data_IF_790351842834
#
_entry.id   IF_790351842834
#
_cell.length_a   1.000
_cell.length_b   1.000
_cell.length_c   1.000
_cell.angle_alpha   90.00
_cell.angle_beta   90.00
_cell.angle_gamma   90.00
#
_symmetry.space_group_name_H-M   'P 1'
#
loop_
_entity.id
_entity.type
_entity.pdbx_description
1 polymer ?
#
# COMPACT_ATOMS: atom_id res chain seq x y z
N UNK A 1 2.90 -5.87 -32.94
CA UNK A 1 2.89 -5.88 -32.71
C UNK A 1 2.58 -6.58 -31.87
N UNK A 2 2.44 -5.99 -31.54
CA UNK A 2 2.20 -5.94 -30.53
C UNK A 2 2.39 -6.50 -29.35
N UNK A 3 2.41 -7.00 -29.17
CA UNK A 3 2.77 -7.01 -28.10
C UNK A 3 1.92 -7.85 -27.55
N UNK A 4 2.29 -8.25 -26.94
CA UNK A 4 2.09 -9.17 -25.98
C UNK A 4 2.00 -9.33 -25.21
N UNK A 5 1.31 -9.46 -24.83
CA UNK A 5 1.24 -9.74 -23.69
C UNK A 5 1.42 -9.90 -22.85
N UNK A 6 2.02 -9.26 -22.97
CA UNK A 6 1.52 -10.07 -22.14
C UNK A 6 0.83 -9.53 -20.63
N UNK A 7 -0.26 -10.73 -20.26
CA UNK A 7 -0.72 -10.57 -19.70
C UNK A 7 0.05 -10.26 -18.12
N UNK A 8 0.90 -10.76 -17.94
CA UNK A 8 1.72 -11.03 -17.01
C UNK A 8 2.31 -9.74 -16.62
N UNK A 9 3.21 -9.03 -18.02
CA UNK A 9 3.32 -7.87 -17.43
C UNK A 9 2.70 -6.29 -16.92
N UNK A 10 1.42 -7.02 -18.01
CA UNK A 10 0.79 -6.21 -17.59
C UNK A 10 0.09 -6.30 -16.63
N UNK A 11 -0.29 -6.72 -15.72
CA UNK A 11 -0.74 -7.23 -14.52
C UNK A 11 -0.14 -6.43 -13.32
N UNK A 12 1.87 -6.52 -13.88
CA UNK A 12 2.21 -6.41 -12.91
C UNK A 12 2.66 -4.85 -13.24
N UNK A 13 2.78 -3.63 -14.10
CA UNK A 13 2.18 -2.62 -14.33
C UNK A 13 1.30 -2.31 -13.85
N UNK A 14 0.26 -2.42 -13.77
CA UNK A 14 -1.09 -1.91 -13.53
C UNK A 14 -1.31 -2.07 -11.86
N UNK A 15 -0.70 -3.59 -11.32
CA UNK A 15 -0.52 -3.51 -9.82
C UNK A 15 0.41 -2.55 -9.41
N UNK A 16 1.61 -2.26 -9.47
CA UNK A 16 2.65 -1.09 -9.74
C UNK A 16 1.53 0.55 -9.43
N UNK A 17 0.98 0.49 -10.53
CA UNK A 17 0.66 1.95 -11.24
C UNK A 17 -0.99 2.37 -9.58
N UNK A 18 -1.46 1.09 -9.58
CA UNK A 18 -2.03 1.25 -8.70
C UNK A 18 -1.14 1.18 -7.17
N UNK A 19 -0.37 0.90 -6.50
CA UNK A 19 0.32 1.10 -5.64
C UNK A 19 1.27 2.25 -5.26
N UNK A 20 0.97 2.57 -6.23
CA UNK A 20 1.84 4.09 -6.33
C UNK A 20 0.74 5.03 -6.40
N UNK A 21 -0.53 4.93 -6.56
CA UNK A 21 -1.48 5.81 -6.00
C UNK A 21 -1.98 5.52 -4.69
N UNK A 22 -2.21 4.38 -4.25
CA UNK A 22 -2.86 4.05 -2.90
C UNK A 22 -1.70 4.44 -1.83
N UNK A 23 0.24 4.16 -1.90
CA UNK A 23 0.89 4.50 -1.08
C UNK A 23 0.63 5.77 -0.53
N UNK A 24 0.80 6.97 -1.18
CA UNK A 24 0.98 8.10 -1.01
C UNK A 24 -0.38 8.18 0.50
N UNK A 25 -1.43 7.57 0.50
CA UNK A 25 -2.89 8.25 0.73
C UNK A 25 -2.53 7.31 2.19
N UNK A 26 -1.80 5.68 2.16
CA UNK A 26 -1.42 5.15 3.19
C UNK A 26 -0.27 5.85 4.30
N UNK A 27 0.75 6.56 3.72
CA UNK A 27 1.34 6.99 4.44
C UNK A 27 1.23 7.95 4.80
N UNK A 28 0.41 8.68 4.14
CA UNK A 28 0.11 10.27 4.99
C UNK A 28 -0.70 9.71 6.02
N UNK A 29 -2.00 8.76 5.90
CA UNK A 29 -2.51 8.31 6.69
C UNK A 29 -1.54 7.78 8.26
N UNK A 30 -0.77 7.33 8.05
CA UNK A 30 0.18 7.11 8.63
C UNK A 30 0.97 7.58 9.48
N UNK A 31 1.13 9.16 8.79
CA UNK A 31 2.21 9.62 9.13
C UNK A 31 2.01 10.34 10.29
N UNK A 32 0.68 10.36 11.21
CA UNK A 32 0.43 10.75 13.26
C UNK A 32 1.68 9.97 13.76
N UNK A 33 2.44 8.64 13.25
CA UNK A 33 2.78 8.26 14.44
C UNK A 33 1.59 7.55 15.15
N UNK A 34 0.61 7.35 15.09
CA UNK A 34 -0.28 6.47 15.39
C UNK A 34 -0.14 4.99 14.81
N UNK A 35 -0.26 4.07 15.34
CA UNK A 35 -0.15 2.67 14.88
C UNK A 35 -1.40 2.47 14.64
N UNK A 36 -2.16 1.54 13.51
CA UNK A 36 -3.42 1.34 13.02
C UNK A 36 -2.91 -0.14 12.21
N UNK A 37 -4.00 -0.66 12.69
CA UNK A 37 -4.30 -1.61 12.65
C UNK A 37 -4.99 -1.96 10.86
N UNK A 38 -4.95 -2.82 10.11
CA UNK A 38 -5.08 -3.01 8.80
C UNK A 38 -6.96 -2.29 8.27
N UNK A 39 -7.54 -3.30 9.38
CA UNK A 39 -9.36 -3.18 9.25
C UNK A 39 -9.62 -1.32 9.20
N UNK A 40 -8.76 -0.55 10.19
CA UNK A 40 -8.25 1.04 10.39
C UNK A 40 -8.26 1.79 9.13
N UNK A 41 -7.10 0.92 9.06
CA UNK A 41 -6.55 1.67 7.60
C UNK A 41 -7.61 1.39 6.39
N UNK A 42 -7.94 0.27 6.11
CA UNK A 42 -9.14 -0.05 4.91
C UNK A 42 -10.23 1.48 5.35
N UNK A 43 -10.80 1.63 6.23
CA UNK A 43 -12.10 2.02 6.64
C UNK A 43 -11.81 3.31 6.59
N UNK A 44 -10.71 3.95 6.88
CA UNK A 44 -10.48 5.50 6.72
C UNK A 44 -10.26 5.73 4.92
N UNK A 45 -9.62 4.84 4.34
CA UNK A 45 -9.09 4.76 2.92
C UNK A 45 -10.53 4.30 1.82
N UNK A 46 -11.60 3.95 2.56
CA UNK A 46 -12.84 3.33 2.03
C UNK A 46 -13.45 4.39 0.83
N UNK A 47 -13.38 5.63 1.29
CA UNK A 47 -13.72 6.26 0.34
C UNK A 47 -13.20 6.58 -0.65
N UNK A 48 -11.92 6.22 -0.78
CA UNK A 48 -10.67 6.26 -2.02
C UNK A 48 -10.36 5.32 -3.30
N UNK A 49 -10.21 4.40 -2.44
CA UNK A 49 -9.28 3.32 -2.69
C UNK A 49 -10.29 1.65 -2.02
N UNK A 50 -10.44 0.69 -2.84
CA UNK A 50 -10.84 -0.35 -2.78
C UNK A 50 -10.20 -1.01 -1.64
N UNK A 51 -10.86 -2.00 -0.71
CA UNK A 51 -10.29 -2.53 0.34
C UNK A 51 -8.95 -3.46 0.04
N UNK A 52 -9.05 -4.42 -1.24
CA UNK A 52 -8.52 -4.94 -2.09
C UNK A 52 -7.28 -4.40 -2.29
N UNK A 53 -7.15 -2.58 -2.98
CA UNK A 53 -6.06 -2.34 -3.35
C UNK A 53 -5.48 -1.71 -2.01
N UNK A 54 -5.49 -1.59 -0.46
CA UNK A 54 -5.18 -1.17 0.21
C UNK A 54 -4.97 -2.30 0.81
N UNK A 55 -5.50 -3.22 0.72
CA UNK A 55 -4.79 -4.23 1.28
C UNK A 55 -3.20 -4.78 0.49
N UNK A 56 -3.12 -4.68 -0.92
CA UNK A 56 -2.47 -5.10 -1.59
C UNK A 56 -1.20 -4.21 -1.78
N UNK A 57 -1.70 -2.95 -1.28
CA UNK A 57 -0.16 -1.56 -1.41
C UNK A 57 0.53 -1.66 -0.05
N UNK A 58 -0.31 -2.27 1.24
CA UNK A 58 -0.10 -2.26 2.49
C UNK A 58 1.23 -3.54 2.83
N UNK A 59 0.81 -4.89 1.77
CA UNK A 59 1.73 -5.54 1.82
C UNK A 59 3.30 -4.96 1.22
N UNK A 60 2.93 -4.65 -0.12
CA UNK A 60 4.11 -3.97 -0.50
C UNK A 60 4.97 -3.24 0.31
N UNK A 61 4.03 -2.18 0.53
CA UNK A 61 4.77 -1.27 1.78
C UNK A 61 5.37 -2.14 2.75
N UNK A 62 5.09 -2.82 3.30
CA UNK A 62 5.91 -3.62 4.45
C UNK A 62 7.11 -4.46 3.82
N UNK A 63 7.01 -5.06 2.55
CA UNK A 63 8.27 -5.93 2.00
C UNK A 63 8.59 -4.76 1.69
N UNK A 64 8.17 -3.59 1.16
CA UNK A 64 9.72 -2.56 0.99
C UNK A 64 9.92 -2.04 2.11
N UNK A 65 9.81 -2.18 3.40
CA UNK A 65 9.88 -1.66 4.54
C UNK A 65 9.89 0.20 4.44
N UNK A 66 9.09 0.37 3.97
CA UNK A 66 8.31 1.55 3.89
C UNK A 66 7.12 1.75 5.07
N UNK A 67 6.63 0.95 5.98
CA UNK A 67 5.64 0.87 6.91
C UNK A 67 6.46 -0.56 7.57
N UNK A 68 5.81 -0.34 8.95
CA UNK A 68 6.63 -1.37 9.97
C UNK A 68 5.24 -2.06 10.40
N UNK A 69 5.08 -3.68 10.81
CA UNK A 69 3.94 -3.76 11.10
C UNK A 69 4.31 -4.19 12.22
N UNK A 70 3.91 -4.17 13.46
CA UNK A 70 4.46 -4.67 14.71
C UNK A 70 3.01 -5.13 15.89
N UNK A 71 2.77 -6.18 16.16
CA UNK A 71 1.11 -6.41 16.94
C UNK A 71 0.16 -6.33 15.98
N UNK A 72 0.18 -6.83 14.94
CA UNK A 72 -0.76 -6.29 13.77
C UNK A 72 -1.26 -5.15 13.82
N UNK A 73 -0.63 -3.66 14.10
CA UNK A 73 -0.94 -2.76 13.20
C UNK A 73 0.66 -2.29 12.78
N UNK A 74 0.28 -1.01 11.70
CA UNK A 74 0.97 -0.72 11.23
C UNK A 74 1.36 0.79 11.38
N UNK A 75 2.70 1.45 10.90
CA UNK A 75 2.94 2.55 11.36
C UNK A 75 4.18 3.01 10.73
N UNK A 76 4.48 3.90 10.29
CA UNK A 76 5.66 4.43 9.00
C UNK A 76 6.79 4.36 9.86
N UNK A 77 7.56 3.22 8.54
CA UNK A 77 8.74 2.78 9.36
C UNK A 77 10.05 4.17 9.33
N UNK A 78 10.49 4.07 10.07
CA UNK A 78 11.18 5.39 10.26
C UNK A 78 12.39 5.39 9.31
N UNK A 79 12.62 6.00 8.97
CA UNK A 79 13.93 6.03 7.82
C UNK A 79 14.65 6.53 8.57
N UNK A 80 15.84 6.00 9.04
CA UNK A 80 16.92 6.96 9.48
C UNK A 80 18.20 7.35 8.77
N UNK A 81 18.45 8.69 8.32
CA UNK A 81 19.07 8.65 7.82
C UNK A 81 21.04 8.21 7.79
#
# INVERSE_FOLDING_TARGET
MPRPKPTALTGTAELNAMIERVAPDILALLADGVPRRKPAIIAALTGRHDKQDVTSTLIRLAVTERVRKTGGKYTLAETEP
#
